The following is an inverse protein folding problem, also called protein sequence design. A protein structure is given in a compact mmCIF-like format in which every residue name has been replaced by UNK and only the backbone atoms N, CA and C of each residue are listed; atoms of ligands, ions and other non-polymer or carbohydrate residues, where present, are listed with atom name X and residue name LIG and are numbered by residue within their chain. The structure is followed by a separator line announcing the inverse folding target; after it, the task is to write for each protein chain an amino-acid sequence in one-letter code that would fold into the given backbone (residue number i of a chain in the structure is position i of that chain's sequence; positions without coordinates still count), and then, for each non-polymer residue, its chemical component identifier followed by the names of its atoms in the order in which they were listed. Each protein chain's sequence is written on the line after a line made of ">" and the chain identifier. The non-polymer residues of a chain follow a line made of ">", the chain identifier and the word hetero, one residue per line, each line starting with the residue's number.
data_IF_125643738851
#
_entry.id   IF_125643738851
#
_cell.length_a   1.000
_cell.length_b   1.000
_cell.length_c   1.000
_cell.angle_alpha   90.00
_cell.angle_beta   90.00
_cell.angle_gamma   90.00
#
_symmetry.space_group_name_H-M   'P 1'
#
loop_
_entity.id
_entity.type
_entity.pdbx_description
1 polymer ?
#
# COMPACT_ATOMS: atom_id res chain seq x y z
N UNK A 1 0.32 -8.74 -11.95
CA UNK A 1 0.05 -8.39 -10.30
C UNK A 1 0.06 -9.74 -9.85
N UNK A 2 0.48 -10.11 -8.47
CA UNK A 2 0.64 -11.13 -7.53
C UNK A 2 0.00 -10.82 -6.10
N UNK A 3 -1.11 -11.97 -5.88
CA UNK A 3 -1.57 -11.70 -5.25
C UNK A 3 -3.19 -11.17 -5.40
N UNK A 4 -4.07 -11.25 -4.62
CA UNK A 4 -5.36 -10.76 -4.67
C UNK A 4 -5.74 -9.71 -4.03
N UNK A 5 -6.11 -8.75 -4.65
CA UNK A 5 -6.64 -7.18 -3.92
C UNK A 5 -8.32 -7.45 -4.43
N UNK A 6 -9.28 -6.90 -3.58
CA UNK A 6 -10.80 -6.34 -3.37
C UNK A 6 -10.92 -5.72 -4.99
N UNK A 7 -10.21 -5.08 -5.91
CA UNK A 7 -10.51 -4.21 -6.78
C UNK A 7 -9.17 -4.29 -7.80
N UNK A 8 -9.17 -4.39 -9.22
CA UNK A 8 -7.57 -4.38 -10.02
C UNK A 8 -7.44 -3.12 -9.92
N UNK A 9 -8.13 -1.94 -9.76
CA UNK A 9 -7.63 -0.67 -9.79
C UNK A 9 -8.51 0.09 -8.77
N UNK A 10 -7.59 1.39 -7.96
CA UNK A 10 -8.06 1.49 -7.15
C UNK A 10 -7.73 3.20 -7.07
N UNK A 11 -8.69 4.06 -7.37
CA UNK A 11 -8.16 5.59 -8.12
C UNK A 11 -7.61 6.72 -6.12
N UNK A 12 -6.58 6.77 -6.57
CA UNK A 12 -5.66 7.68 -5.42
C UNK A 12 -6.56 8.71 -5.32
N UNK A 13 -7.29 9.26 -3.95
CA UNK A 13 -8.17 10.43 -3.99
C UNK A 13 -8.60 10.99 -2.48
N UNK A 14 -8.02 12.25 -2.08
CA UNK A 14 -7.69 12.71 -0.52
C UNK A 14 -6.48 13.24 -0.45
N UNK A 15 -6.45 13.42 0.70
CA UNK A 15 -5.06 13.85 0.90
C UNK A 15 -3.97 12.27 1.22
N UNK A 16 -4.88 11.11 1.35
CA UNK A 16 -4.17 10.35 2.37
C UNK A 16 -5.00 8.83 1.60
N UNK A 17 -4.01 7.64 1.44
CA UNK A 17 -4.54 6.80 0.87
C UNK A 17 -4.14 5.78 2.22
N UNK A 18 -4.89 4.74 2.60
CA UNK A 18 -4.21 3.46 3.16
C UNK A 18 -4.42 2.44 2.64
N UNK A 19 -3.50 1.72 2.80
CA UNK A 19 -3.40 0.15 2.29
C UNK A 19 -2.90 -0.35 3.06
N UNK A 20 -3.27 -1.90 3.62
CA UNK A 20 -3.60 -3.54 4.23
C UNK A 20 -4.02 -4.48 3.45
N UNK A 21 -4.11 -5.16 4.85
CA UNK A 21 -4.97 -6.59 4.38
C UNK A 21 -6.14 -5.69 5.39
N UNK A 22 -7.87 -6.44 5.13
CA UNK A 22 -9.07 -5.97 5.28
C UNK A 22 -9.46 -4.55 5.06
N UNK A 23 -10.46 -4.70 4.88
CA UNK A 23 -11.25 -3.10 4.47
C UNK A 23 -10.66 -1.95 5.76
N UNK A 24 -11.63 -2.82 6.71
CA UNK A 24 -11.90 -2.22 8.01
C UNK A 24 -10.87 -3.14 9.26
N UNK A 25 -9.37 -2.23 10.09
CA UNK A 25 -9.21 -2.89 10.89
C UNK A 25 -10.00 -2.38 12.38
N UNK A 26 -10.17 -3.85 12.77
CA UNK A 26 -10.79 -3.43 14.12
C UNK A 26 -9.49 -3.80 15.29
N UNK A 27 -9.94 -3.18 16.59
CA UNK A 27 -9.46 -3.01 17.71
C UNK A 27 -10.04 -4.00 18.86
N UNK A 28 -9.46 -4.95 20.01
CA UNK A 28 -9.46 -5.81 20.61
C UNK A 28 -10.98 -5.57 21.07
N UNK A 29 -12.01 -4.48 21.11
CA UNK A 29 -13.11 -4.14 21.71
C UNK A 29 -14.24 -4.01 20.35
N UNK A 30 -13.71 -4.56 18.91
CA UNK A 30 -14.42 -4.63 17.66
C UNK A 30 -14.82 -3.22 17.21
N UNK A 31 -13.75 -1.75 17.57
CA UNK A 31 -13.70 -1.03 17.11
C UNK A 31 -13.25 -0.68 15.77
N UNK A 32 -13.84 0.16 15.15
CA UNK A 32 -12.70 0.46 14.06
C UNK A 32 -11.49 1.33 13.67
N UNK A 33 -10.46 1.32 13.83
CA UNK A 33 -9.11 1.65 14.31
C UNK A 33 -8.60 2.55 12.80
N UNK A 34 -9.08 2.21 11.73
CA UNK A 34 -8.48 2.08 10.50
C UNK A 34 -9.49 1.48 9.20
N UNK A 35 -9.13 2.44 8.15
CA UNK A 35 -9.94 2.10 7.00
C UNK A 35 -8.78 2.27 5.90
N UNK A 36 -8.95 0.49 5.34
CA UNK A 36 -7.89 0.64 4.26
C UNK A 36 -8.56 1.06 2.84
N UNK A 37 -8.05 1.72 1.91
CA UNK A 37 -9.07 2.52 1.00
C UNK A 37 -8.36 1.11 -0.21
N UNK A 38 -7.21 0.49 0.12
CA UNK A 38 -6.56 -0.58 -0.84
C UNK A 38 -6.46 -1.67 0.03
N UNK A 39 -7.75 -2.37 -0.49
CA UNK A 39 -7.44 -3.57 0.56
C UNK A 39 -7.01 -4.73 0.38
N UNK A 40 -6.29 -5.47 0.63
CA UNK A 40 -6.09 -7.42 -0.26
C UNK A 40 -7.72 -8.42 0.85
N UNK A 41 -7.43 -8.95 0.63
CA UNK A 41 -8.39 -9.94 1.12
C UNK A 41 -7.88 -11.22 1.99
N UNK A 42 -8.62 -11.23 2.97
CA UNK A 42 -8.24 -11.99 3.90
C UNK A 42 -8.40 -13.44 3.61
N UNK A 43 -8.07 -14.64 2.82
CA UNK A 43 -7.80 -15.40 2.14
C UNK A 43 -6.52 -16.32 2.72
N UNK A 44 -6.59 -17.41 2.59
CA UNK A 44 -5.63 -17.97 2.85
C UNK A 44 -4.86 -18.63 1.93
N UNK A 45 -4.63 -17.47 0.77
CA UNK A 45 -3.88 -16.56 -0.32
C UNK A 45 -2.40 -16.38 0.72
N UNK A 46 -1.51 -17.38 0.50
CA UNK A 46 -0.08 -17.06 1.08
C UNK A 46 0.18 -15.77 0.87
N UNK A 47 0.40 -15.19 -0.03
CA UNK A 47 1.01 -13.78 -0.71
C UNK A 47 -0.18 -12.58 -0.02
N UNK A 48 -1.52 -13.08 0.12
CA UNK A 48 -2.34 -11.30 1.08
C UNK A 48 -1.74 -12.14 2.42
N UNK A 49 -1.55 -12.69 2.96
CA UNK A 49 -1.06 -13.01 4.36
C UNK A 49 0.81 -12.22 4.73
N UNK A 50 1.35 -11.93 3.54
CA UNK A 50 2.47 -10.96 3.88
C UNK A 50 2.01 -9.99 3.65
N UNK A 51 0.71 -8.84 3.38
CA UNK A 51 0.34 -8.10 3.79
C UNK A 51 -0.19 -7.99 5.29
N UNK A 52 0.33 -6.98 5.84
CA UNK A 52 -0.22 -6.61 7.39
C UNK A 52 -1.69 -5.66 7.44
N UNK A 53 -2.23 -5.87 8.28
CA UNK A 53 -3.57 -5.54 8.10
C UNK A 53 -3.40 -4.04 8.26
N UNK A 54 -2.50 -3.64 8.60
CA UNK A 54 -2.12 -1.93 8.58
C UNK A 54 -0.61 -1.80 7.56
N UNK A 55 -0.66 -2.04 6.46
CA UNK A 55 0.81 -2.12 5.98
C UNK A 55 1.73 -1.04 5.77
N UNK A 56 0.99 -0.03 4.79
CA UNK A 56 1.41 0.93 3.99
C UNK A 56 0.42 2.33 4.04
N UNK A 57 0.83 3.58 3.36
CA UNK A 57 0.10 4.45 3.07
C UNK A 57 0.72 5.76 2.30
N UNK A 58 -0.01 6.39 1.27
CA UNK A 58 0.13 7.26 0.50
C UNK A 58 -0.55 8.29 1.20
N UNK A 59 0.63 9.74 0.87
CA UNK A 59 0.11 10.65 1.06
C UNK A 59 0.12 11.53 -0.71
N UNK A 60 -0.50 12.31 -0.85
CA UNK A 60 -1.39 12.66 -1.68
C UNK A 60 -1.13 14.45 -1.36
N UNK A 61 -0.11 15.31 -1.99
CA UNK A 61 0.44 16.88 -1.84
C UNK A 61 -0.88 17.62 -2.87
N UNK A 62 -1.24 18.82 -2.62
CA UNK A 62 -2.00 19.46 -3.17
C UNK A 62 -1.45 20.00 -4.44
N UNK A 63 -0.44 19.69 -4.67
CA UNK A 63 0.07 19.42 -6.16
C UNK A 63 0.29 18.84 -6.86
N UNK A 64 -0.60 17.11 -6.39
CA UNK A 64 -1.05 15.73 -6.94
C UNK A 64 0.74 14.84 -6.25
N UNK A 65 1.79 15.75 -5.97
CA UNK A 65 2.49 14.85 -5.68
C UNK A 65 2.44 13.45 -4.90
N UNK A 66 2.53 12.13 -5.16
CA UNK A 66 2.13 10.92 -4.30
C UNK A 66 3.13 10.56 -3.83
N UNK A 67 3.59 10.17 -2.13
CA UNK A 67 5.03 9.66 -1.44
C UNK A 67 4.26 8.56 -0.69
N UNK A 68 4.78 7.46 -0.86
CA UNK A 68 4.64 6.43 -0.22
C UNK A 68 5.72 6.10 1.05
N UNK A 69 4.65 5.02 2.17
CA UNK A 69 5.07 4.96 3.66
C UNK A 69 4.84 3.72 3.64
N UNK A 70 5.61 3.74 4.36
CA UNK A 70 5.61 1.48 4.86
C UNK A 70 5.46 2.31 6.59
N UNK A 71 4.09 1.50 7.20
CA UNK A 71 3.64 1.60 8.63
C UNK A 71 3.77 0.63 9.43
N UNK A 72 5.17 0.25 9.66
CA UNK A 72 5.98 -0.70 10.15
C UNK A 72 5.12 -2.36 9.92
N UNK A 73 5.18 -2.35 8.78
CA UNK A 73 4.67 -3.64 7.81
C UNK A 73 5.63 -4.75 8.13
N UNK A 74 5.67 -6.05 8.29
CA UNK A 74 5.53 -7.21 8.90
C UNK A 74 6.66 -7.78 7.81
N UNK A 75 6.87 -7.79 6.61
CA UNK A 75 7.16 -8.11 5.44
C UNK A 75 7.95 -6.72 4.45
N UNK A 76 8.12 -5.16 5.07
CA UNK A 76 8.37 -4.44 4.36
C UNK A 76 7.83 -4.02 2.87
N UNK A 77 7.77 -2.78 2.60
CA UNK A 77 7.17 -2.28 1.47
C UNK A 77 8.34 -1.75 0.41
N UNK A 78 8.42 -2.08 -0.76
CA UNK A 78 9.41 -2.15 -2.01
C UNK A 78 8.92 -1.52 -3.06
N UNK A 79 9.37 -0.65 -3.89
CA UNK A 79 9.15 -0.41 -5.32
C UNK A 79 10.28 -0.66 -6.03
N UNK A 80 9.55 -1.54 -7.16
CA UNK A 80 10.40 -1.81 -8.11
C UNK A 80 10.28 -0.70 -9.32
N UNK A 81 11.81 0.28 -10.04
CA UNK A 81 11.26 0.92 -10.87
C UNK A 81 12.73 0.95 -11.75
N UNK A 82 12.99 0.94 -13.12
CA UNK A 82 13.81 0.55 -13.68
C UNK A 82 15.00 0.01 -13.67
N UNK A 83 14.40 -1.32 -13.38
CA UNK A 83 15.34 -2.76 -12.60
C UNK A 83 15.91 -2.07 -11.33
N UNK A 84 15.59 -1.92 -10.54
CA UNK A 84 16.03 -1.29 -9.23
C UNK A 84 15.32 -1.57 -8.15
N UNK A 85 15.49 -2.32 -6.96
CA UNK A 85 14.52 -2.22 -5.77
C UNK A 85 14.72 -0.96 -4.85
N UNK A 86 13.80 -0.83 -4.62
CA UNK A 86 13.71 0.76 -3.70
C UNK A 86 13.35 0.08 -2.05
N UNK A 87 13.63 -0.61 -1.37
CA UNK A 87 12.98 -0.50 0.19
C UNK A 87 13.03 0.59 0.86
N UNK A 88 11.68 0.63 1.31
CA UNK A 88 11.21 1.72 1.87
C UNK A 88 11.92 1.48 3.36
N UNK A 89 12.26 2.44 3.98
CA UNK A 89 12.59 2.29 5.74
C UNK A 89 11.28 2.46 6.54
N UNK A 90 10.88 1.46 7.68
CA UNK A 90 10.08 1.49 8.25
C UNK A 90 9.93 2.97 9.04
N UNK A 91 8.72 3.82 9.10
CA UNK A 91 8.61 5.23 9.65
C UNK A 91 9.30 6.21 9.30
N UNK A 92 10.24 5.99 7.61
CA UNK A 92 9.95 7.30 6.69
C UNK A 92 9.46 8.63 7.31
N UNK A 93 10.35 9.48 7.40
CA UNK A 93 9.21 10.58 7.69
C UNK A 93 8.80 11.18 6.37
N UNK A 94 9.84 11.31 5.17
CA UNK A 94 9.43 11.94 4.08
C UNK A 94 8.97 10.92 3.42
N UNK A 95 9.21 9.81 3.53
CA UNK A 95 8.55 8.85 2.16
C UNK A 95 8.51 8.29 0.61
N UNK A 96 8.76 7.71 0.34
CA UNK A 96 9.59 7.58 -1.43
C UNK A 96 8.50 8.35 -2.25
N UNK A 97 8.64 8.97 -3.26
CA UNK A 97 7.98 9.50 -4.15
C UNK A 97 7.74 8.56 -5.49
N UNK A 98 5.97 8.30 -5.65
CA UNK A 98 5.80 7.72 -6.71
C UNK A 98 5.98 8.21 -8.27
N UNK A 99 5.95 7.34 -9.31
CA UNK A 99 6.38 7.68 -10.56
C UNK A 99 5.09 6.67 -11.08
N UNK A 100 4.52 7.51 -12.77
CA UNK A 100 4.25 5.88 -13.55
C UNK A 100 5.28 5.11 -13.94
N UNK A 101 4.22 3.97 -14.16
CA UNK A 101 5.32 2.58 -14.34
C UNK A 101 5.89 1.93 -12.74
N UNK A 102 5.70 2.35 -11.81
CA UNK A 102 5.99 2.16 -10.66
C UNK A 102 5.68 0.69 -10.18
N UNK A 103 6.28 -0.73 -10.13
CA UNK A 103 5.53 -1.76 -9.22
C UNK A 103 6.02 -1.74 -7.53
N UNK A 104 4.95 -1.39 -7.08
CA UNK A 104 4.79 -1.48 -5.47
C UNK A 104 4.83 -3.07 -4.85
N UNK A 105 5.39 -3.72 -4.17
CA UNK A 105 5.33 -4.55 -3.20
C UNK A 105 4.95 -4.38 -1.99
N UNK A 106 3.86 -5.00 -1.74
CA UNK A 106 3.59 -4.93 -0.16
C UNK A 106 3.58 -6.18 0.56
N UNK A 107 4.94 -6.71 1.44
CA UNK A 107 5.07 -7.79 1.30
C UNK A 107 5.57 -8.54 -0.62
N UNK A 108 4.43 -9.51 -0.56
CA UNK A 108 4.96 -10.60 -1.83
C UNK A 108 3.81 -10.09 -2.51
N UNK A 109 2.57 -9.17 -2.43
CA UNK A 109 1.51 -8.54 -3.00
C UNK A 109 1.94 -7.56 -4.00
N UNK A 110 1.88 -7.34 -4.88
CA UNK A 110 2.10 -6.32 -6.22
C UNK A 110 0.92 -5.31 -6.82
N UNK A 111 1.41 -4.27 -6.81
CA UNK A 111 0.40 -2.99 -7.26
C UNK A 111 1.21 -2.63 -8.28
N UNK A 112 0.64 -2.00 -9.26
CA UNK A 112 1.60 -1.29 -10.29
C UNK A 112 0.90 0.52 -10.16
N UNK A 113 1.77 1.32 -10.22
CA UNK A 113 1.27 2.42 -10.39
C UNK A 113 0.79 3.23 -11.80
N UNK A 114 -0.21 3.71 -12.24
CA UNK A 114 -0.32 3.97 -13.33
C UNK A 114 -1.16 5.61 -13.28
N UNK A 115 -1.00 6.69 -14.08
CA UNK A 115 -1.00 7.84 -13.90
C UNK A 115 -2.06 7.96 -15.41
N UNK A 116 -3.33 8.50 -15.43
CA UNK A 116 -4.50 8.40 -15.86
C UNK A 116 -4.38 9.66 -17.07
N UNK A 117 -3.75 9.99 -17.78
CA UNK A 117 -3.42 11.39 -18.35
C UNK A 117 -5.52 11.33 -19.24
#
# INVERSE_FOLDING_TARGET
>A
MKGSATRKTFPLTGDRVNVGRLAEVLDRDRRVIRRNQVAFDESDDAVNQTVSRAHAHIRISPSGECRLFDDRSSYGTRIFRGGQTISLPPTSQRGTKLKDGDEIYFGQACVRVVVKT
#
